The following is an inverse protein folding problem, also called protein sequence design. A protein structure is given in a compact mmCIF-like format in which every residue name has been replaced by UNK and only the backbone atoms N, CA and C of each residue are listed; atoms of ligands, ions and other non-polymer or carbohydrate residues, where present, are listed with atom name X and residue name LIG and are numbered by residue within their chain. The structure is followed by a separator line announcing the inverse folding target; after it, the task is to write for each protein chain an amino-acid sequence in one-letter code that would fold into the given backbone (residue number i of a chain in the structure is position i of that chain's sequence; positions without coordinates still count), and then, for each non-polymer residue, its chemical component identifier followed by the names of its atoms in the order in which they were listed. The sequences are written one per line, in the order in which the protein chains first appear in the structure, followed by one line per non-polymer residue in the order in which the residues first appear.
data_IF_741474538803
#
_entry.id   IF_741474538803
#
_cell.length_a   1.000
_cell.length_b   1.000
_cell.length_c   1.000
_cell.angle_alpha   90.00
_cell.angle_beta   90.00
_cell.angle_gamma   90.00
#
_symmetry.space_group_name_H-M   'P 1'
#
loop_
_entity.id
_entity.type
_entity.pdbx_description
1 polymer ?
#
# COMPACT_ATOMS: atom_id res chain seq x y z
N UNK A 1 -20.10 16.11 -42.30
CA UNK A 1 -19.32 14.71 -42.04
C UNK A 1 -20.53 13.70 -42.35
N UNK A 2 -20.81 12.84 -43.11
CA UNK A 2 -21.65 11.64 -42.99
C UNK A 2 -21.79 10.72 -41.51
N UNK A 3 -22.78 10.66 -41.28
CA UNK A 3 -22.89 9.73 -39.90
C UNK A 3 -22.30 8.60 -39.59
N UNK A 4 -21.81 7.45 -40.94
CA UNK A 4 -20.95 6.84 -41.06
C UNK A 4 -19.69 7.04 -40.70
N UNK A 5 -18.67 8.42 -40.93
CA UNK A 5 -17.75 9.15 -40.55
C UNK A 5 -17.48 9.06 -39.16
N UNK A 6 -18.53 9.28 -38.63
CA UNK A 6 -18.34 9.71 -36.98
C UNK A 6 -18.28 8.56 -35.95
N UNK A 7 -19.60 7.77 -36.51
CA UNK A 7 -19.21 5.84 -35.94
C UNK A 7 -18.14 5.61 -36.08
N UNK A 8 -17.23 5.53 -37.67
CA UNK A 8 -16.14 5.05 -37.60
C UNK A 8 -15.18 5.66 -36.94
N UNK A 9 -14.88 6.88 -36.74
CA UNK A 9 -14.04 7.66 -35.65
C UNK A 9 -14.05 7.32 -34.41
N UNK A 10 -15.64 7.07 -33.70
CA UNK A 10 -15.95 6.43 -32.29
C UNK A 10 -15.54 5.46 -31.87
N UNK A 11 -15.09 4.73 -33.52
CA UNK A 11 -14.85 2.83 -33.11
C UNK A 11 -13.70 3.00 -32.98
N UNK A 12 -12.76 3.70 -32.67
CA UNK A 12 -11.25 3.70 -32.48
C UNK A 12 -10.49 4.12 -31.70
N UNK A 13 -11.74 4.63 -30.77
CA UNK A 13 -11.25 5.35 -29.28
C UNK A 13 -11.47 3.99 -28.53
N UNK A 14 -10.48 3.89 -27.47
CA UNK A 14 -10.28 2.81 -26.11
C UNK A 14 -11.29 3.38 -25.18
N UNK A 15 -11.75 5.06 -25.36
CA UNK A 15 -12.71 4.98 -24.20
C UNK A 15 -14.27 5.18 -24.47
N UNK A 16 -14.68 4.93 -23.27
CA UNK A 16 -16.10 4.36 -23.64
C UNK A 16 -16.65 5.77 -24.29
N UNK A 17 -17.32 5.28 -24.93
CA UNK A 17 -18.32 6.45 -26.21
C UNK A 17 -19.68 5.90 -26.30
N UNK A 18 -20.63 6.96 -26.42
CA UNK A 18 -21.60 6.65 -27.15
C UNK A 18 -22.65 8.35 -27.93
N UNK A 19 -22.74 7.96 -28.25
CA UNK A 19 -23.54 9.04 -29.15
C UNK A 19 -25.49 9.03 -28.80
N UNK A 20 -25.92 10.17 -28.38
CA UNK A 20 -27.20 10.18 -27.80
C UNK A 20 -28.74 11.07 -28.42
N UNK A 21 -29.38 10.59 -29.28
CA UNK A 21 -30.28 11.22 -30.55
C UNK A 21 -31.38 11.31 -29.23
N UNK A 22 -32.26 11.96 -29.05
CA UNK A 22 -33.72 12.62 -28.03
C UNK A 22 -33.77 11.14 -26.77
N UNK A 23 -32.77 11.21 -26.43
CA UNK A 23 -32.52 10.40 -25.37
C UNK A 23 -32.43 8.83 -25.14
N UNK A 24 -32.47 8.78 -26.58
CA UNK A 24 -32.05 7.06 -27.12
C UNK A 24 -30.53 7.06 -27.28
N UNK A 25 -29.23 5.95 -26.67
CA UNK A 25 -27.89 6.08 -27.70
C UNK A 25 -28.53 5.18 -28.44
N UNK A 26 -27.93 6.36 -30.09
CA UNK A 26 -28.34 5.65 -31.16
C UNK A 26 -26.75 5.16 -31.64
N UNK A 27 -25.79 5.63 -30.67
CA UNK A 27 -24.44 4.23 -31.16
C UNK A 27 -23.95 4.39 -30.09
N UNK A 28 -22.69 3.15 -29.62
CA UNK A 28 -21.73 2.87 -28.64
C UNK A 28 -20.58 2.36 -29.20
N UNK A 29 -19.73 2.94 -29.08
CA UNK A 29 -18.20 2.45 -29.39
C UNK A 29 -18.18 0.90 -28.75
N UNK A 30 -17.23 -0.01 -29.16
CA UNK A 30 -17.16 -1.29 -28.36
C UNK A 30 -16.78 -1.25 -26.77
N UNK A 31 -15.72 -0.76 -26.69
CA UNK A 31 -15.38 0.12 -25.00
C UNK A 31 -16.71 0.09 -24.25
N UNK A 32 -17.49 1.09 -24.74
CA UNK A 32 -18.68 1.57 -24.33
C UNK A 32 -19.80 0.27 -24.24
N UNK A 33 -19.54 -0.66 -24.87
CA UNK A 33 -21.09 -1.55 -24.94
C UNK A 33 -20.30 -2.52 -24.24
N UNK A 34 -18.95 -2.87 -23.80
CA UNK A 34 -18.14 -3.48 -23.14
C UNK A 34 -18.55 -3.26 -21.98
N UNK A 35 -18.63 -2.17 -21.62
CA UNK A 35 -18.65 -1.75 -20.40
C UNK A 35 -20.30 -1.75 -19.70
N UNK A 36 -21.36 -1.26 -20.56
CA UNK A 36 -22.67 -1.30 -19.90
C UNK A 36 -23.78 -1.99 -21.12
N UNK A 37 -22.87 -2.87 -21.45
CA UNK A 37 -23.37 -3.98 -22.10
C UNK A 37 -23.73 -3.83 -23.52
N UNK A 38 -24.25 -4.52 -24.92
CA UNK A 38 -24.46 -4.51 -25.90
C UNK A 38 -25.82 -3.96 -26.52
N UNK A 39 -26.91 -4.46 -25.45
CA UNK A 39 -28.45 -3.92 -25.66
C UNK A 39 -28.62 -2.58 -25.13
N UNK A 40 -27.79 -1.56 -24.89
CA UNK A 40 -27.98 -0.52 -24.79
C UNK A 40 -28.12 0.72 -26.11
N UNK A 41 -27.97 -0.01 -27.23
CA UNK A 41 -28.16 0.82 -28.11
C UNK A 41 -29.83 0.45 -29.00
N UNK A 42 -30.05 1.70 -28.98
CA UNK A 42 -31.67 1.97 -29.65
C UNK A 42 -32.20 2.08 -28.22
N UNK A 43 -31.48 1.83 -26.63
CA UNK A 43 -32.53 1.81 -25.53
C UNK A 43 -32.50 3.58 -25.04
N UNK A 44 -33.61 3.90 -24.09
CA UNK A 44 -33.27 5.10 -23.58
C UNK A 44 -32.36 5.08 -22.80
N UNK A 45 -31.30 6.32 -22.72
CA UNK A 45 -29.93 6.37 -22.27
C UNK A 45 -30.29 6.49 -20.41
N UNK A 46 -31.16 6.46 -20.00
CA UNK A 46 -31.91 6.20 -18.75
C UNK A 46 -31.50 4.70 -17.61
N UNK A 47 -31.14 3.60 -18.94
CA UNK A 47 -31.27 2.45 -18.87
C UNK A 47 -29.69 2.01 -18.73
N UNK A 48 -29.10 2.72 -19.44
CA UNK A 48 -26.99 2.53 -19.74
C UNK A 48 -27.00 3.59 -18.86
N UNK A 49 -27.18 4.35 -18.42
CA UNK A 49 -26.64 5.56 -17.26
C UNK A 49 -27.98 5.82 -16.10
N UNK A 50 -28.41 5.06 -14.74
CA UNK A 50 -29.03 4.82 -13.90
C UNK A 50 -28.68 5.50 -13.04
N UNK A 51 -27.06 6.55 -12.68
CA UNK A 51 -26.88 7.46 -11.91
C UNK A 51 -27.76 8.89 -11.97
N UNK A 52 -28.19 9.22 -11.05
CA UNK A 52 -28.98 10.77 -10.99
C UNK A 52 -28.15 11.85 -11.60
N UNK A 53 -26.96 11.52 -11.04
CA UNK A 53 -25.74 12.68 -11.95
C UNK A 53 -26.05 12.36 -13.21
N UNK A 54 -25.72 11.44 -13.93
CA UNK A 54 -25.36 11.54 -15.02
C UNK A 54 -26.59 11.67 -16.36
N UNK A 55 -27.59 11.48 -15.72
CA UNK A 55 -29.26 11.96 -15.82
C UNK A 55 -29.33 13.28 -16.19
N UNK A 56 -29.14 13.87 -14.61
CA UNK A 56 -29.18 15.47 -14.54
C UNK A 56 -28.43 15.70 -15.72
N UNK A 57 -26.96 15.57 -15.92
CA UNK A 57 -25.73 15.84 -16.81
C UNK A 57 -26.30 16.15 -18.48
N UNK A 58 -27.11 14.53 -18.57
CA UNK A 58 -27.23 14.61 -20.01
C UNK A 58 -28.48 15.68 -20.52
N UNK A 59 -29.36 15.75 -19.54
CA UNK A 59 -30.60 17.05 -19.44
C UNK A 59 -30.17 17.94 -19.87
N UNK A 60 -28.92 18.93 -19.30
CA UNK A 60 -28.26 20.29 -19.56
C UNK A 60 -28.07 20.21 -21.32
N UNK A 61 -28.93 21.24 -21.59
CA UNK A 61 -29.05 22.09 -22.75
C UNK A 61 -27.29 22.15 -23.48
N UNK A 62 -26.77 22.45 -22.57
CA UNK A 62 -25.11 22.85 -23.11
C UNK A 62 -23.74 21.60 -22.74
N UNK A 63 -24.26 20.55 -22.42
CA UNK A 63 -23.77 19.43 -21.71
C UNK A 63 -23.21 19.89 -20.40
N UNK A 64 -21.72 19.26 -19.78
CA UNK A 64 -20.88 19.17 -19.21
C UNK A 64 -19.98 18.42 -18.68
N UNK A 65 -19.51 18.34 -17.31
CA UNK A 65 -19.07 17.17 -17.06
C UNK A 65 -19.24 16.90 -15.20
N UNK A 66 -19.32 15.50 -15.23
CA UNK A 66 -20.28 15.69 -13.54
C UNK A 66 -19.40 13.74 -13.50
N UNK A 67 -19.05 13.60 -12.04
CA UNK A 67 -18.09 12.16 -11.45
C UNK A 67 -19.60 11.38 -11.24
N UNK A 68 -19.63 10.30 -11.39
CA UNK A 68 -20.64 8.93 -11.64
C UNK A 68 -20.03 7.48 -10.44
N UNK A 69 -20.83 6.99 -9.82
CA UNK A 69 -19.87 6.09 -8.71
C UNK A 69 -20.60 4.80 -9.25
N UNK A 70 -19.82 3.51 -9.07
CA UNK A 70 -20.82 2.38 -9.42
C UNK A 70 -21.34 2.03 -10.59
N UNK A 71 -20.48 2.60 -11.60
CA UNK A 71 -20.93 1.98 -13.39
C UNK A 71 -20.87 0.51 -13.51
N UNK A 72 -19.59 -0.14 -13.18
CA UNK A 72 -19.27 -1.40 -13.71
C UNK A 72 -18.89 -2.20 -12.26
N UNK A 73 -18.57 -1.66 -11.43
CA UNK A 73 -18.36 -2.21 -10.28
C UNK A 73 -18.64 -1.62 -8.57
N UNK A 74 -19.15 -2.50 -7.92
CA UNK A 74 -19.47 -1.24 -6.42
C UNK A 74 -17.77 -0.42 -6.33
N UNK A 75 -18.09 1.22 -5.82
CA UNK A 75 -16.90 1.80 -5.56
C UNK A 75 -16.36 2.66 -7.01
N UNK A 76 -16.56 1.51 -7.96
CA UNK A 76 -15.87 2.39 -9.26
C UNK A 76 -16.12 4.00 -9.93
N UNK A 77 -15.15 4.54 -9.85
CA UNK A 77 -15.33 6.08 -9.94
C UNK A 77 -15.12 6.63 -11.41
N UNK A 78 -16.01 6.89 -12.28
CA UNK A 78 -15.95 7.01 -13.52
C UNK A 78 -16.43 8.97 -13.78
N UNK A 79 -15.59 9.96 -14.32
CA UNK A 79 -15.61 11.28 -15.06
C UNK A 79 -16.71 10.94 -16.40
N UNK A 80 -17.46 11.42 -16.27
CA UNK A 80 -18.58 11.47 -17.49
C UNK A 80 -18.20 12.66 -17.93
N UNK A 81 -18.45 12.94 -19.26
CA UNK A 81 -18.38 14.21 -20.11
C UNK A 81 -19.69 14.03 -20.98
N UNK A 82 -20.40 15.36 -21.53
CA UNK A 82 -21.15 15.39 -21.89
C UNK A 82 -20.90 16.13 -23.38
N UNK A 83 -20.80 16.35 -24.49
CA UNK A 83 -20.88 17.55 -25.29
C UNK A 83 -21.86 17.18 -26.10
N UNK A 84 -22.72 18.82 -26.68
CA UNK A 84 -23.62 18.73 -27.51
C UNK A 84 -22.99 18.56 -29.00
N UNK A 85 -23.28 18.31 -30.06
CA UNK A 85 -22.52 17.84 -31.15
C UNK A 85 -23.57 19.23 -32.32
N UNK A 86 -24.67 19.41 -32.11
CA UNK A 86 -25.31 20.14 -32.50
C UNK A 86 -26.88 19.04 -32.91
N UNK A 87 -28.24 20.33 -33.10
CA UNK A 87 -29.93 19.52 -32.74
C UNK A 87 -29.86 18.83 -31.71
N UNK A 88 -30.04 17.46 -31.47
CA UNK A 88 -30.58 16.53 -30.59
C UNK A 88 -29.52 15.75 -30.02
N UNK A 89 -27.91 15.87 -30.68
CA UNK A 89 -27.38 14.57 -30.54
C UNK A 89 -26.17 14.93 -29.92
N UNK A 90 -25.64 14.19 -28.62
CA UNK A 90 -24.74 14.45 -27.97
C UNK A 90 -23.92 13.47 -27.89
N UNK A 91 -22.44 13.82 -27.43
CA UNK A 91 -21.37 12.75 -27.44
C UNK A 91 -21.03 12.49 -25.86
N UNK A 92 -21.42 11.34 -25.49
CA UNK A 92 -20.97 11.16 -23.84
C UNK A 92 -20.21 10.24 -24.00
N UNK A 93 -18.56 10.96 -23.23
CA UNK A 93 -17.93 9.90 -23.15
C UNK A 93 -17.64 9.46 -21.12
N UNK A 94 -16.78 8.38 -21.14
CA UNK A 94 -16.61 7.83 -19.41
C UNK A 94 -15.35 7.33 -19.16
N UNK A 95 -14.78 8.08 -18.68
CA UNK A 95 -13.07 7.89 -17.96
C UNK A 95 -13.20 7.34 -16.72
N UNK A 96 -12.44 6.03 -16.46
CA UNK A 96 -12.35 5.57 -15.09
C UNK A 96 -11.23 6.15 -15.13
N UNK A 97 -11.66 6.81 -13.62
CA UNK A 97 -10.92 7.51 -12.66
C UNK A 97 -10.64 6.71 -11.00
N UNK A 98 -11.09 5.66 -11.25
CA UNK A 98 -10.86 4.51 -9.34
C UNK A 98 -9.38 4.59 -9.53
N UNK A 99 -8.42 4.28 -10.10
CA UNK A 99 -7.03 4.27 -9.90
C UNK A 99 -6.85 5.32 -9.47
N UNK A 100 -7.13 6.35 -10.07
CA UNK A 100 -6.26 7.83 -9.60
C UNK A 100 -6.95 8.45 -8.17
N UNK A 101 -8.53 8.63 -8.16
CA UNK A 101 -8.59 8.67 -6.82
C UNK A 101 -8.48 8.07 -5.83
N UNK A 102 -8.28 6.28 -6.13
CA UNK A 102 -7.84 5.48 -4.96
C UNK A 102 -6.33 5.94 -4.26
N UNK A 103 -5.37 5.89 -5.51
CA UNK A 103 -4.30 6.89 -5.39
C UNK A 103 -4.00 8.36 -4.74
N UNK A 104 -4.90 9.16 -4.81
CA UNK A 104 -4.88 10.75 -4.29
C UNK A 104 -5.64 10.22 -3.12
N UNK A 105 -6.59 9.13 -2.57
CA UNK A 105 -7.21 8.89 -1.04
C UNK A 105 -6.24 8.47 -0.14
N UNK A 106 -5.22 6.85 -1.19
CA UNK A 106 -4.23 6.97 -0.08
C UNK A 106 -3.51 8.10 0.11
N UNK A 107 -3.13 8.64 -0.58
CA UNK A 107 -1.79 9.98 0.08
C UNK A 107 -2.50 10.74 0.71
N UNK A 108 -3.71 11.09 0.46
CA UNK A 108 -4.37 12.11 1.53
C UNK A 108 -4.59 11.26 3.30
N UNK A 109 -5.33 9.96 3.14
CA UNK A 109 -5.39 9.19 4.25
C UNK A 109 -3.97 8.90 5.23
N UNK A 110 -2.15 8.67 3.92
CA UNK A 110 -1.03 8.69 4.70
C UNK A 110 -0.69 9.95 5.33
N UNK A 111 -0.57 11.18 4.73
CA UNK A 111 -0.32 12.25 5.61
C UNK A 111 -1.38 13.00 6.71
N UNK A 112 -2.39 12.46 7.08
CA UNK A 112 -3.76 12.25 8.16
C UNK A 112 -2.98 11.19 8.87
N UNK A 113 -2.45 10.27 8.63
CA UNK A 113 -2.22 9.58 9.42
C UNK A 113 -1.02 9.35 10.02
N UNK A 114 -0.02 10.02 9.14
CA UNK A 114 1.37 10.33 9.69
C UNK A 114 1.14 11.93 10.82
N UNK A 115 0.34 12.46 10.40
CA UNK A 115 0.41 13.61 11.41
C UNK A 115 0.10 12.91 12.64
N UNK A 116 -1.58 12.74 12.77
CA UNK A 116 -1.86 11.99 13.71
C UNK A 116 -1.01 10.96 14.86
N UNK A 117 0.14 10.23 14.19
CA UNK A 117 1.00 9.03 14.40
C UNK A 117 2.52 10.61 14.99
N UNK A 118 2.37 11.07 14.94
CA UNK A 118 3.74 12.71 15.04
C UNK A 118 3.03 13.58 16.50
N UNK A 119 1.61 13.51 16.33
CA UNK A 119 1.25 14.49 17.02
C UNK A 119 0.94 13.41 19.31
N UNK A 120 0.84 12.46 18.80
CA UNK A 120 0.35 11.79 20.54
C UNK A 120 1.90 11.77 21.11
N UNK A 121 2.63 11.12 20.75
CA UNK A 121 4.45 11.61 21.62
C UNK A 121 4.27 12.40 21.32
N UNK A 122 4.26 13.73 20.64
CA UNK A 122 4.67 14.97 21.29
C UNK A 122 3.97 15.98 22.00
N UNK A 123 2.81 15.42 21.88
CA UNK A 123 1.71 15.95 23.20
C UNK A 123 2.05 15.21 24.37
N UNK A 124 2.76 14.21 24.72
CA UNK A 124 2.92 13.19 25.77
C UNK A 124 4.25 13.97 26.54
N UNK A 125 5.47 14.35 25.28
CA UNK A 125 6.89 15.07 25.61
C UNK A 125 6.06 16.49 26.34
N UNK A 126 5.56 16.97 25.39
CA UNK A 126 5.31 18.68 25.98
C UNK A 126 4.52 17.97 27.23
N UNK A 127 3.79 17.48 27.60
CA UNK A 127 3.08 17.17 29.03
C UNK A 127 3.77 16.85 29.90
N UNK A 128 5.12 15.89 29.99
CA UNK A 128 6.20 15.25 30.85
C UNK A 128 7.04 16.48 30.94
N UNK A 129 6.96 17.59 29.93
CA UNK A 129 8.36 18.23 30.09
C UNK A 129 7.62 19.46 31.03
N UNK A 130 6.19 19.85 30.78
CA UNK A 130 5.66 20.69 31.91
C UNK A 130 5.18 20.08 32.96
N UNK A 131 4.90 19.14 33.55
CA UNK A 131 5.28 18.35 34.85
C UNK A 131 6.23 18.30 35.19
N UNK A 132 7.34 18.60 34.26
CA UNK A 132 9.17 18.26 35.32
C UNK A 132 9.66 19.81 35.55
N UNK A 133 8.65 20.93 35.14
CA UNK A 133 8.60 22.20 35.04
C UNK A 133 8.03 22.52 36.36
N UNK A 134 7.04 21.76 36.83
CA UNK A 134 6.55 22.07 38.39
C UNK A 134 7.30 21.55 39.12
N UNK A 135 8.03 22.80 40.49
CA UNK A 135 9.03 22.36 41.22
C UNK A 135 8.83 21.13 42.62
N UNK A 136 7.57 20.73 42.68
CA UNK A 136 6.74 19.49 43.20
C UNK A 136 7.37 18.13 42.54
N UNK A 137 6.78 18.30 41.38
CA UNK A 137 7.14 16.58 40.55
C UNK A 137 8.76 16.72 39.95
N UNK A 138 9.31 17.96 39.82
CA UNK A 138 10.19 17.77 39.06
C UNK A 138 11.86 17.91 40.22
N UNK A 139 11.33 18.25 41.77
CA UNK A 139 12.48 17.85 42.79
C UNK A 139 12.35 16.62 43.30
N UNK A 140 11.73 15.51 42.86
CA UNK A 140 11.80 13.73 43.19
C UNK A 140 12.41 13.74 42.30
N UNK A 141 13.59 12.50 42.52
CA UNK A 141 14.85 12.40 41.74
C UNK A 141 13.71 11.11 40.86
N UNK A 142 12.76 10.17 41.50
CA UNK A 142 12.39 9.09 40.99
C UNK A 142 11.29 9.26 39.87
N UNK A 143 10.42 10.43 39.91
CA UNK A 143 9.97 10.67 39.11
C UNK A 143 10.46 11.61 38.15
N UNK A 144 11.36 11.91 37.81
CA UNK A 144 12.14 12.75 37.31
C UNK A 144 12.81 12.04 36.08
N UNK A 145 13.59 10.62 36.82
CA UNK A 145 14.05 9.91 36.05
C UNK A 145 12.66 8.96 35.09
N UNK A 146 11.64 8.52 35.23
CA UNK A 146 10.80 7.92 35.17
C UNK A 146 10.01 8.64 33.79
N UNK A 147 9.72 10.15 34.06
CA UNK A 147 9.47 11.27 33.12
C UNK A 147 10.26 11.47 32.00
N UNK A 148 11.98 11.91 32.43
CA UNK A 148 12.66 11.80 31.26
C UNK A 148 12.52 10.17 30.54
N UNK A 149 12.39 8.87 30.94
CA UNK A 149 12.46 8.13 30.51
C UNK A 149 11.53 7.64 29.14
N UNK A 150 10.55 7.80 29.87
CA UNK A 150 9.35 8.35 29.06
C UNK A 150 9.52 9.34 27.76
N UNK A 151 9.60 10.49 27.88
CA UNK A 151 10.06 11.00 26.73
C UNK A 151 11.36 10.89 25.89
N UNK A 152 12.11 10.18 26.46
CA UNK A 152 13.58 9.49 25.90
C UNK A 152 12.72 8.57 25.08
N UNK A 153 11.41 7.75 25.38
CA UNK A 153 10.93 6.82 24.43
C UNK A 153 10.36 7.10 23.18
N UNK A 154 9.00 8.11 23.74
CA UNK A 154 8.57 9.04 22.38
C UNK A 154 9.42 9.80 21.39
N UNK A 155 10.67 10.33 22.39
CA UNK A 155 11.26 10.58 20.72
C UNK A 155 11.68 10.14 19.59
N UNK A 156 12.10 8.78 20.41
CA UNK A 156 13.24 8.04 19.56
C UNK A 156 12.04 7.12 18.66
N UNK A 157 10.82 6.87 19.58
CA UNK A 157 9.75 6.46 18.56
C UNK A 157 9.40 7.38 17.29
N UNK A 158 9.38 8.80 17.80
CA UNK A 158 9.00 9.44 16.56
C UNK A 158 10.22 9.91 15.35
N UNK A 159 11.64 9.35 15.88
CA UNK A 159 12.92 9.53 15.11
C UNK A 159 12.79 8.33 14.12
N UNK A 160 12.38 6.99 14.51
CA UNK A 160 12.03 5.59 14.01
C UNK A 160 10.86 5.97 12.97
N UNK A 161 9.71 6.59 13.27
CA UNK A 161 8.71 7.16 12.45
C UNK A 161 8.81 7.65 11.34
N UNK A 162 9.89 8.78 11.15
CA UNK A 162 10.12 9.51 10.28
C UNK A 162 11.39 9.30 9.23
N UNK A 163 11.89 8.23 10.08
CA UNK A 163 12.57 7.39 9.16
C UNK A 163 11.78 6.67 8.08
N UNK A 164 11.26 5.41 8.83
CA UNK A 164 9.95 4.87 8.13
C UNK A 164 9.66 5.71 6.97
N UNK A 165 8.86 7.02 7.08
CA UNK A 165 8.34 7.72 6.28
C UNK A 165 8.96 8.12 5.09
N UNK A 166 10.58 8.62 5.74
CA UNK A 166 11.32 8.75 4.51
C UNK A 166 12.01 7.75 3.64
N UNK A 167 11.86 6.52 4.19
CA UNK A 167 12.27 5.26 3.61
C UNK A 167 11.31 5.21 2.52
N UNK A 168 10.18 5.43 3.05
CA UNK A 168 8.77 4.87 1.93
C UNK A 168 8.25 6.25 0.91
N UNK A 169 8.53 7.15 1.24
CA UNK A 169 8.87 8.07 0.37
C UNK A 169 9.87 7.70 -0.73
N UNK A 170 11.05 7.30 -0.26
CA UNK A 170 12.18 6.69 -1.23
C UNK A 170 12.37 5.91 -2.03
N UNK A 171 11.16 5.16 -1.63
CA UNK A 171 10.96 3.66 -2.63
C UNK A 171 9.73 3.88 -3.37
N UNK A 172 9.00 4.32 -2.89
CA UNK A 172 7.80 5.29 -3.94
C UNK A 172 7.96 5.85 -4.97
N UNK A 173 9.01 7.04 -4.86
CA UNK A 173 9.81 7.93 -5.45
C UNK A 173 10.39 6.95 -7.44
N UNK A 174 11.12 5.96 -6.50
CA UNK A 174 11.69 5.29 -7.67
C UNK A 174 11.12 3.84 -8.11
N UNK A 175 9.60 3.75 -7.61
CA UNK A 175 9.12 2.49 -8.22
C UNK A 175 9.50 1.72 -9.37
N UNK A 176 9.24 2.82 -10.34
CA UNK A 176 9.32 1.86 -11.75
C UNK A 176 10.96 1.95 -11.90
N UNK A 177 11.86 2.09 -11.60
CA UNK A 177 13.27 1.68 -11.53
C UNK A 177 13.75 0.44 -10.94
N UNK A 178 13.70 -0.51 -12.02
CA UNK A 178 14.26 -1.73 -11.04
C UNK A 178 15.60 -1.95 -11.01
N UNK A 179 15.94 -2.33 -9.56
CA UNK A 179 17.61 -2.03 -9.35
C UNK A 179 17.76 -3.24 -9.83
N UNK A 180 19.63 -3.29 -10.69
CA UNK A 180 19.90 -4.47 -11.37
C UNK A 180 21.47 -4.74 -10.86
N UNK A 181 21.87 -4.25 -9.61
CA UNK A 181 23.10 -4.82 -8.70
C UNK A 181 22.78 -6.11 -8.66
N UNK A 182 24.37 -6.62 -8.65
CA UNK A 182 24.33 -8.00 -7.76
C UNK A 182 24.26 -7.79 -6.28
N UNK A 183 23.81 -8.39 -5.55
CA UNK A 183 23.70 -8.77 -4.45
C UNK A 183 23.94 -9.66 -3.66
N UNK A 184 24.44 -10.01 -2.99
CA UNK A 184 24.47 -11.44 -2.30
C UNK A 184 23.74 -11.44 -1.26
N UNK A 185 22.51 -11.93 -0.96
CA UNK A 185 21.52 -12.14 -0.23
C UNK A 185 21.87 -12.53 1.37
N UNK A 186 22.71 -14.07 1.10
CA UNK A 186 23.50 -14.04 2.16
C UNK A 186 24.18 -13.87 2.87
N UNK A 187 25.25 -12.39 2.26
CA UNK A 187 26.20 -11.57 3.07
C UNK A 187 24.71 -10.73 3.91
N UNK A 188 24.06 -10.44 3.37
CA UNK A 188 23.02 -9.89 4.19
C UNK A 188 22.20 -9.64 4.96
N UNK A 189 22.00 -11.64 5.09
CA UNK A 189 21.06 -12.07 6.43
C UNK A 189 21.82 -11.72 7.30
N UNK A 190 23.13 -12.48 7.06
CA UNK A 190 24.35 -12.84 8.47
C UNK A 190 24.62 -11.44 8.87
N UNK A 191 24.95 -10.27 8.00
CA UNK A 191 24.99 -8.91 8.52
C UNK A 191 23.84 -8.23 9.05
N UNK A 192 22.60 -8.84 9.05
CA UNK A 192 21.47 -8.14 9.78
C UNK A 192 21.09 -9.56 10.98
N UNK A 193 21.09 -10.36 10.97
CA UNK A 193 20.94 -11.59 11.64
C UNK A 193 22.50 -11.19 13.12
N UNK A 194 23.23 -10.49 12.92
CA UNK A 194 24.26 -10.06 13.38
C UNK A 194 23.94 -8.55 14.39
N UNK A 195 23.29 -7.71 13.73
CA UNK A 195 22.77 -7.11 15.01
C UNK A 195 21.75 -7.35 16.00
N UNK A 196 21.19 -8.40 15.68
CA UNK A 196 20.01 -8.74 16.64
C UNK A 196 20.55 -9.62 17.70
N UNK A 197 21.95 -10.18 17.19
CA UNK A 197 22.62 -11.04 18.15
C UNK A 197 22.33 -11.36 19.96
N UNK A 198 22.47 -9.74 20.30
CA UNK A 198 22.73 -9.27 21.76
C UNK A 198 21.58 -9.45 22.19
N UNK A 199 19.92 -9.04 21.32
CA UNK A 199 18.45 -8.76 22.22
C UNK A 199 17.67 -9.98 21.95
N UNK A 200 18.32 -11.02 20.93
CA UNK A 200 17.16 -11.87 20.46
C UNK A 200 17.82 -12.94 19.86
N UNK A 201 17.24 -14.38 19.99
CA UNK A 201 17.79 -15.56 19.47
C UNK A 201 17.51 -15.68 17.94
N UNK A 202 18.63 -15.03 17.51
CA UNK A 202 18.20 -15.22 15.82
C UNK A 202 19.11 -16.28 14.98
N UNK A 203 18.61 -17.44 14.37
CA UNK A 203 18.89 -18.57 13.62
C UNK A 203 19.24 -18.56 12.96
N UNK A 204 19.87 -18.51 11.80
CA UNK A 204 20.14 -18.97 10.29
C UNK A 204 20.28 -19.93 9.47
N UNK A 205 19.36 -20.59 8.64
CA UNK A 205 19.27 -21.56 7.88
C UNK A 205 19.40 -21.11 6.54
N UNK A 206 21.20 -22.00 5.79
CA UNK A 206 21.02 -21.88 4.44
C UNK A 206 20.90 -22.78 3.76
N UNK A 207 19.93 -23.05 2.59
CA UNK A 207 20.14 -24.01 1.59
C UNK A 207 19.78 -23.61 0.34
N UNK A 208 20.72 -22.30 0.05
CA UNK A 208 20.64 -21.96 -0.80
C UNK A 208 22.05 -22.20 -2.07
N UNK A 209 22.44 -22.46 -3.34
CA UNK A 209 22.75 -22.92 -4.10
C UNK A 209 23.33 -21.63 -4.50
N UNK A 210 22.48 -20.33 -4.92
CA UNK A 210 22.69 -19.44 -5.66
C UNK A 210 22.10 -18.13 -4.92
N UNK A 211 22.38 -17.18 -4.75
CA UNK A 211 22.23 -16.26 -3.46
C UNK A 211 22.16 -14.93 -3.99
N UNK A 212 22.37 -14.76 -5.37
CA UNK A 212 22.93 -13.48 -5.94
C UNK A 212 21.52 -13.40 -6.56
N UNK A 213 21.30 -11.99 -6.09
CA UNK A 213 19.76 -11.10 -6.58
C UNK A 213 20.31 -9.81 -7.38
N UNK A 214 19.43 -9.10 -8.27
CA UNK A 214 19.57 -8.21 -8.66
C UNK A 214 18.78 -7.25 -7.39
N UNK A 215 19.60 -6.38 -7.46
CA UNK A 215 18.77 -5.17 -6.26
C UNK A 215 19.94 -3.74 -5.79
N UNK A 216 18.89 -3.30 -4.99
CA UNK A 216 19.49 -2.47 -3.91
C UNK A 216 19.70 -2.80 -2.92
N UNK A 217 21.20 -3.17 -2.22
CA UNK A 217 21.62 -3.84 -1.16
C UNK A 217 21.10 -2.45 -0.15
N UNK A 218 20.97 -1.62 0.25
CA UNK A 218 20.75 -0.92 1.44
C UNK A 218 19.01 -0.98 1.25
N UNK A 219 18.34 -1.72 0.41
CA UNK A 219 16.38 -1.57 0.46
C UNK A 219 16.52 -2.73 0.61
N UNK A 220 17.27 -3.74 0.45
CA UNK A 220 17.19 -5.25 0.94
C UNK A 220 17.32 -5.74 2.04
N UNK A 221 18.54 -5.15 2.69
CA UNK A 221 18.99 -4.83 4.00
C UNK A 221 18.16 -4.45 4.92
N UNK A 222 17.05 -3.26 4.49
CA UNK A 222 16.14 -2.63 5.85
C UNK A 222 14.96 -3.96 5.53
N UNK A 223 14.43 -4.33 4.40
CA UNK A 223 13.31 -5.01 4.30
C UNK A 223 13.42 -6.14 5.27
N UNK A 224 14.46 -6.91 5.15
CA UNK A 224 15.16 -7.99 5.89
C UNK A 224 14.66 -7.41 7.67
N UNK A 225 15.80 -6.15 7.72
CA UNK A 225 15.34 -5.92 9.30
C UNK A 225 14.25 -5.05 9.80
N UNK A 226 13.09 -5.36 8.95
CA UNK A 226 11.76 -4.96 9.17
C UNK A 226 11.22 -6.33 9.46
N UNK A 227 11.52 -7.25 8.74
CA UNK A 227 10.81 -8.67 8.78
C UNK A 227 11.77 -9.09 10.29
N UNK A 228 12.84 -8.96 10.39
CA UNK A 228 13.04 -9.95 11.80
C UNK A 228 12.91 -8.64 13.14
N UNK A 229 12.78 -7.72 12.85
CA UNK A 229 12.32 -6.85 13.97
C UNK A 229 11.04 -6.96 14.46
N UNK A 230 10.36 -7.12 13.47
CA UNK A 230 8.74 -7.78 13.28
C UNK A 230 8.49 -9.14 14.68
N UNK A 231 9.22 -9.93 14.02
CA UNK A 231 9.21 -11.33 14.82
C UNK A 231 10.08 -11.31 15.80
N UNK A 232 10.93 -10.47 16.41
CA UNK A 232 11.11 -10.80 17.83
C UNK A 232 10.49 -9.25 18.53
N UNK A 233 9.70 -8.34 17.59
CA UNK A 233 8.55 -8.02 18.33
C UNK A 233 7.23 -8.35 18.79
N UNK A 234 7.14 -9.42 17.91
CA UNK A 234 5.84 -9.85 17.92
C UNK A 234 6.09 -11.25 18.58
N UNK A 235 6.47 -12.14 18.21
CA UNK A 235 7.05 -13.09 18.72
C UNK A 235 6.99 -13.69 20.68
N UNK A 236 7.50 -14.71 20.94
CA UNK A 236 7.35 -15.50 22.18
C UNK A 236 8.50 -14.76 22.97
N UNK A 237 8.38 -13.84 23.96
CA UNK A 237 9.47 -13.56 24.39
C UNK A 237 10.63 -14.59 25.30
N UNK A 238 11.50 -14.74 24.69
CA UNK A 238 13.19 -15.19 24.73
C UNK A 238 12.57 -16.70 23.72
N UNK A 239 11.97 -16.62 22.83
CA UNK A 239 11.47 -17.66 21.74
C UNK A 239 12.55 -17.50 20.53
N UNK A 240 12.66 -18.17 19.85
CA UNK A 240 13.77 -18.30 18.29
C UNK A 240 13.19 -17.34 17.53
N UNK A 241 13.65 -16.91 16.54
CA UNK A 241 13.79 -16.19 15.71
C UNK A 241 14.13 -16.64 14.29
N UNK A 242 13.50 -17.16 13.21
CA UNK A 242 14.83 -18.14 12.34
C UNK A 242 14.20 -17.77 11.03
N UNK A 243 15.43 -17.36 10.19
CA UNK A 243 15.62 -16.69 9.02
C UNK A 243 16.35 -17.87 8.55
N UNK A 244 15.11 -18.96 7.38
CA UNK A 244 15.15 -19.53 6.12
C UNK A 244 15.61 -18.91 4.75
N UNK A 245 17.12 -19.23 4.21
CA UNK A 245 16.98 -19.29 2.53
C UNK A 245 17.27 -20.10 1.47
N UNK A 246 16.59 -20.19 1.00
CA UNK A 246 16.24 -21.65 -0.19
C UNK A 246 16.35 -21.04 -1.58
N UNK A 247 16.80 -21.65 -2.32
CA UNK A 247 17.36 -21.71 -3.87
C UNK A 247 15.58 -22.82 -4.37
N UNK A 248 14.65 -22.35 -5.05
CA UNK A 248 13.70 -22.95 -6.10
C UNK A 248 14.51 -23.08 -7.12
N UNK A 249 14.13 -24.22 -7.78
CA UNK A 249 14.34 -24.78 -9.39
C UNK A 249 14.22 -23.93 -10.55
N UNK A 250 12.93 -23.07 -9.78
CA UNK A 250 12.77 -22.07 -11.20
C UNK A 250 13.07 -20.74 -11.03
N UNK A 251 14.20 -20.46 -10.23
CA UNK A 251 14.92 -19.54 -10.37
C UNK A 251 14.71 -18.00 -9.63
N UNK A 252 14.04 -18.90 -8.81
CA UNK A 252 13.92 -17.69 -7.31
C UNK A 252 14.42 -17.92 -6.19
N UNK A 253 14.92 -16.83 -5.06
CA UNK A 253 15.01 -16.80 -4.13
C UNK A 253 14.24 -16.71 -2.83
N UNK A 254 14.11 -17.87 -2.33
CA UNK A 254 12.84 -17.69 -0.82
C UNK A 254 13.51 -17.19 0.29
N UNK A 255 13.45 -16.38 0.82
CA UNK A 255 13.90 -15.70 1.94
C UNK A 255 12.44 -15.80 2.76
N UNK A 256 12.66 -16.35 3.85
CA UNK A 256 11.46 -16.36 4.95
C UNK A 256 12.26 -15.77 6.47
N UNK A 257 11.43 -15.62 7.19
CA UNK A 257 11.55 -15.34 8.73
C UNK A 257 10.41 -15.53 9.40
N UNK A 258 10.57 -16.43 10.37
CA UNK A 258 9.29 -17.24 10.96
C UNK A 258 9.68 -16.40 12.71
N UNK A 259 8.69 -16.94 13.54
CA UNK A 259 8.80 -16.50 14.88
C UNK A 259 7.87 -17.33 15.39
N UNK A 260 7.81 -18.15 16.70
CA UNK A 260 7.24 -18.55 17.45
C UNK A 260 5.80 -17.55 18.28
N UNK A 261 5.29 -16.40 18.17
CA UNK A 261 4.32 -15.79 18.89
C UNK A 261 3.17 -16.21 18.53
N UNK A 262 2.40 -15.32 19.55
CA UNK A 262 0.62 -15.68 19.46
C UNK A 262 0.24 -15.56 18.40
N UNK A 263 0.95 -15.08 16.95
CA UNK A 263 -0.14 -15.66 15.71
C UNK A 263 -0.75 -14.45 15.74
N UNK A 264 -1.72 -14.31 13.70
CA UNK A 264 -2.73 -13.57 13.75
C UNK A 264 -3.62 -14.09 13.01
N UNK A 265 -4.65 -13.19 13.59
CA UNK A 265 -6.28 -13.58 12.74
C UNK A 265 -6.03 -13.26 11.23
N UNK A 266 -7.10 -14.40 10.76
CA UNK A 266 -7.04 -14.26 9.62
C UNK A 266 -7.61 -13.18 8.54
N UNK A 267 -8.73 -12.26 9.59
CA UNK A 267 -9.25 -11.35 9.28
C UNK A 267 -8.24 -10.00 8.76
N UNK A 268 -7.10 -10.65 9.79
CA UNK A 268 -6.32 -9.17 9.47
C UNK A 268 -5.15 -9.10 8.60
N UNK A 269 -4.82 -10.64 8.11
CA UNK A 269 -4.06 -11.06 7.28
C UNK A 269 -3.61 -10.52 5.83
N UNK A 270 -4.93 -9.93 5.22
CA UNK A 270 -4.75 -9.13 4.18
C UNK A 270 -4.45 -7.51 4.04
N UNK A 271 -4.67 -7.09 5.56
CA UNK A 271 -4.39 -6.04 5.73
C UNK A 271 -3.15 -5.23 6.15
N UNK A 272 -2.53 -6.46 7.16
CA UNK A 272 -1.03 -6.32 7.57
C UNK A 272 0.06 -5.07 6.95
N UNK A 273 -0.15 -5.38 5.61
CA UNK A 273 0.65 -4.56 4.66
C UNK A 273 0.23 -2.79 3.97
N UNK A 274 -1.21 -2.47 4.85
CA UNK A 274 -1.89 -1.17 4.21
C UNK A 274 -1.14 -0.65 5.43
N UNK A 275 -0.69 0.98 5.10
CA UNK A 275 0.01 1.86 6.10
C UNK A 275 -0.44 2.44 7.03
N UNK A 276 0.18 2.41 8.12
CA UNK A 276 -0.10 2.53 9.54
C UNK A 276 -1.25 1.54 9.98
N UNK A 277 -1.66 0.21 9.29
CA UNK A 277 -2.34 -0.71 9.88
C UNK A 277 -1.69 -1.47 10.95
N UNK A 278 -2.54 -1.83 12.02
CA UNK A 278 -1.95 -2.83 13.05
C UNK A 278 -3.50 -3.34 13.79
N UNK A 279 -2.63 -4.81 13.60
CA UNK A 279 -3.64 -5.82 14.19
C UNK A 279 -4.43 -5.42 15.78
N UNK A 280 -3.73 -5.07 16.55
CA UNK A 280 -3.91 -4.38 18.02
C UNK A 280 -3.23 -3.43 18.19
N UNK A 281 -3.80 -2.11 18.39
CA UNK A 281 -3.08 -1.21 18.60
C UNK A 281 -2.22 -1.05 19.42
N UNK A 282 -2.83 -1.09 20.97
CA UNK A 282 -2.46 -1.63 21.73
C UNK A 282 -0.89 -1.75 22.44
N UNK A 283 -0.95 -3.18 22.12
CA UNK A 283 0.43 -3.87 22.17
C UNK A 283 1.27 -2.99 21.11
N UNK A 284 1.31 -2.86 20.00
CA UNK A 284 1.53 -2.05 18.93
C UNK A 284 2.50 -1.10 19.33
N UNK A 285 1.43 -0.14 20.12
CA UNK A 285 2.23 1.15 20.13
C UNK A 285 2.86 1.05 21.91
N UNK A 286 3.18 -0.09 22.29
CA UNK A 286 3.92 -0.23 23.94
C UNK A 286 4.85 -0.81 23.34
N UNK A 287 5.00 -1.22 22.17
CA UNK A 287 6.10 -1.96 21.22
C UNK A 287 6.95 -1.34 20.36
N UNK A 288 6.84 -0.33 20.11
CA UNK A 288 7.18 1.02 19.23
C UNK A 288 7.33 1.07 17.98
N UNK A 289 5.96 0.20 17.36
CA UNK A 289 5.65 -0.33 16.48
C UNK A 289 4.99 0.99 15.62
N UNK A 290 5.14 1.56 14.24
CA UNK A 290 4.95 2.38 13.26
C UNK A 290 3.47 1.87 12.26
N UNK A 291 3.65 0.76 12.29
CA UNK A 291 2.46 0.35 11.33
C UNK A 291 3.53 1.13 9.69
N UNK A 292 4.25 1.04 9.88
CA UNK A 292 4.65 1.08 8.29
C UNK A 292 5.52 -0.03 7.92
N UNK A 293 6.22 -0.46 8.93
CA UNK A 293 7.19 -1.57 8.14
C UNK A 293 7.49 -2.55 7.02
N UNK A 294 6.04 -3.34 7.63
CA UNK A 294 5.39 -4.69 6.57
C UNK A 294 5.39 -3.80 5.20
N UNK A 295 4.37 -2.73 4.86
CA UNK A 295 4.24 -1.48 3.84
C UNK A 295 5.59 -1.25 3.22
N UNK A 296 6.84 -0.76 4.28
CA UNK A 296 8.18 -0.94 3.67
C UNK A 296 8.58 -2.10 2.87
N UNK A 297 8.37 -3.34 3.65
CA UNK A 297 8.98 -4.56 2.79
C UNK A 297 8.47 -4.93 1.86
N UNK A 298 6.65 -4.67 1.50
CA UNK A 298 6.13 -5.11 0.40
C UNK A 298 6.46 -3.99 -0.71
N UNK A 299 6.31 -2.46 -0.26
CA UNK A 299 7.28 -1.42 -1.58
C UNK A 299 8.43 -2.42 -2.19
N UNK A 300 9.69 -2.55 -1.22
CA UNK A 300 10.70 -3.06 -1.59
C UNK A 300 10.63 -3.86 -2.75
N UNK A 301 9.69 -5.24 -2.30
CA UNK A 301 9.85 -6.58 -2.40
C UNK A 301 9.41 -6.42 -4.08
N UNK A 302 8.57 -5.44 -4.34
CA UNK A 302 7.48 -5.12 -6.01
C UNK A 302 8.62 -4.30 -6.57
N UNK A 303 9.26 -3.23 -5.87
CA UNK A 303 10.53 -2.83 -6.82
C UNK A 303 11.64 -4.13 -7.29
N UNK A 304 11.23 -4.86 -6.09
CA UNK A 304 12.69 -5.77 -7.17
C UNK A 304 11.92 -6.70 -7.63
N UNK A 305 10.90 -6.75 -8.09
CA UNK A 305 10.00 -8.17 -8.94
C UNK A 305 9.72 -8.72 -8.28
N UNK A 306 9.88 -9.26 -6.86
CA UNK A 306 9.73 -10.07 -6.21
C UNK A 306 8.25 -10.27 -5.59
N UNK A 307 8.04 -11.21 -4.72
CA UNK A 307 6.72 -11.87 -4.20
C UNK A 307 6.58 -11.66 -2.71
N UNK A 308 5.21 -11.04 -1.66
CA UNK A 308 5.55 -10.91 -0.74
C UNK A 308 4.55 -11.62 -0.10
N UNK A 309 4.26 -12.88 1.24
CA UNK A 309 3.50 -13.61 1.78
C UNK A 309 3.69 -13.54 2.66
N UNK A 310 2.36 -13.74 4.27
CA UNK A 310 2.33 -13.71 4.91
C UNK A 310 1.98 -14.91 5.52
N UNK A 311 2.04 -15.87 6.19
CA UNK A 311 1.50 -17.09 6.64
C UNK A 311 1.08 -16.98 8.51
N UNK A 312 0.30 -16.88 8.85
CA UNK A 312 0.14 -16.77 9.87
C UNK A 312 -1.03 -17.70 11.01
N UNK A 313 -0.97 -18.32 11.94
CA UNK A 313 -2.29 -18.84 12.98
C UNK A 313 -2.20 -18.52 14.46
N UNK A 314 -3.11 -18.13 15.02
CA UNK A 314 -3.55 -18.11 16.16
C UNK A 314 -2.68 -19.11 17.13
N UNK A 315 -1.70 -19.07 17.88
CA UNK A 315 -1.03 -19.96 19.22
C UNK A 315 -0.08 -20.43 18.25
N UNK A 316 -0.09 -20.62 17.20
CA UNK A 316 1.24 -21.08 16.33
C UNK A 316 2.63 -20.07 15.82
N UNK A 317 2.19 -18.73 15.72
CA UNK A 317 3.28 -17.52 15.40
C UNK A 317 3.35 -17.58 13.68
N UNK A 318 3.95 -16.75 13.84
CA UNK A 318 3.89 -16.08 11.99
C UNK A 318 5.49 -16.17 10.77
N UNK A 319 5.56 -16.87 9.88
CA UNK A 319 5.96 -16.54 9.17
C UNK A 319 5.90 -15.72 7.91
N UNK A 320 6.89 -14.48 7.67
CA UNK A 320 6.52 -14.18 6.64
C UNK A 320 8.14 -14.22 5.23
N UNK A 321 7.37 -14.00 4.03
CA UNK A 321 7.94 -15.09 3.16
C UNK A 321 8.60 -14.02 2.11
N UNK A 322 9.58 -13.80 1.57
CA UNK A 322 9.66 -12.99 0.35
C UNK A 322 10.40 -13.83 -0.94
N UNK A 323 9.84 -13.71 -1.86
CA UNK A 323 10.45 -14.71 -3.26
C UNK A 323 11.29 -13.12 -4.23
N UNK A 324 12.55 -13.40 -4.09
CA UNK A 324 13.10 -12.28 -5.33
C UNK A 324 13.52 -13.45 -6.43
N UNK A 325 13.65 -13.11 -7.55
CA UNK A 325 14.07 -13.29 -8.51
C UNK A 325 15.50 -13.90 -8.66
N UNK A 326 16.25 -14.60 -9.30
CA UNK A 326 17.52 -14.62 -9.14
C UNK A 326 18.48 -14.33 -10.25
N UNK A 327 19.55 -13.17 -10.05
CA UNK A 327 20.18 -12.76 -11.37
C UNK A 327 20.65 -13.79 -12.13
N UNK A 328 20.62 -14.39 -14.02
CA UNK A 328 20.91 -14.82 -14.53
C UNK A 328 22.33 -14.89 -14.38
N UNK A 329 23.13 -15.56 -14.17
CA UNK A 329 24.88 -15.60 -14.52
C UNK A 329 24.86 -15.58 -16.03
N UNK A 330 24.88 -14.33 -16.54
CA UNK A 330 25.75 -14.21 -17.50
C UNK A 330 26.90 -14.81 -17.85
#
# INVERSE_FOLDING_TARGET
MSENAQTHLLALFDLPAMLIEADQVSYANPAAQTLLGRHIVGENVRIALRAPDAVALIARPEGGQTRISGLSVPGSIWDMTCHVLGGRTKLVTLQDMSVQVSVARSHTDFVANASHELRTPLAAILGYVETLGDAKAGDDPKTRERFLGIIRREALRMQSLIEDLMSLSRVEAVKHDVPTEPVDMVAVVREIAGEFNDSAAVQVVSNADQTIVGGDRSQLAQMLRNLVDNAIKYGKPGGETVIAIETSETGWLLLSVRDEGDGIAPEHLPRLTERFYRADASRSRAMGGTGLGLAIVKHIVERHRGRFDISSREGSGTTASVMLPLQKNM
#
